data_IF_865022806431
#
_entry.id   IF_865022806431
#
_cell.length_a   1.000
_cell.length_b   1.000
_cell.length_c   1.000
_cell.angle_alpha   90.00
_cell.angle_beta   90.00
_cell.angle_gamma   90.00
#
_symmetry.space_group_name_H-M   'P 1'
#
loop_
_entity.id
_entity.type
_entity.pdbx_description
1 polymer ?
#
# COMPACT_ATOMS: atom_id res chain seq x y z
N UNK A 1 7.93 18.02 -0.49
CA UNK A 1 7.79 18.08 0.76
C UNK A 1 6.90 17.01 1.25
N UNK A 2 7.49 15.73 1.61
CA UNK A 2 6.48 14.74 2.41
C UNK A 2 5.51 15.78 3.05
N UNK A 3 4.59 15.17 2.52
CA UNK A 3 3.02 15.39 3.22
C UNK A 3 3.52 15.28 4.86
N UNK A 4 2.60 16.02 5.75
CA UNK A 4 2.91 16.01 7.41
C UNK A 4 2.32 14.77 8.19
N UNK A 5 2.68 14.63 9.09
CA UNK A 5 2.00 13.04 9.78
C UNK A 5 0.65 13.46 10.14
N UNK A 6 0.20 14.32 10.33
CA UNK A 6 -1.29 15.02 10.94
C UNK A 6 -1.99 14.97 9.62
N UNK A 7 -1.76 15.08 8.48
CA UNK A 7 -2.60 14.47 7.11
C UNK A 7 -3.00 13.57 6.79
N UNK A 8 -2.03 12.52 6.96
CA UNK A 8 -1.57 11.35 6.82
C UNK A 8 -2.77 10.68 8.15
N UNK A 9 -2.67 10.72 9.29
CA UNK A 9 -3.68 10.57 10.39
C UNK A 9 -5.18 10.76 9.69
N UNK A 10 -5.63 11.94 9.29
CA UNK A 10 -6.67 12.72 8.86
C UNK A 10 -7.04 11.12 7.60
N UNK A 11 -6.35 10.72 6.77
CA UNK A 11 -6.27 10.08 5.32
C UNK A 11 -6.71 8.91 6.54
N UNK A 12 -5.89 8.28 7.73
CA UNK A 12 -5.93 6.89 7.85
C UNK A 12 -7.22 6.61 8.95
N UNK A 13 -7.47 7.94 9.16
CA UNK A 13 -9.43 7.88 9.97
C UNK A 13 -10.06 8.35 8.95
N UNK A 14 -10.37 8.55 7.82
CA UNK A 14 -11.18 8.44 6.89
C UNK A 14 -11.08 6.73 6.33
N UNK A 15 -10.51 6.46 5.78
CA UNK A 15 -9.99 4.99 5.43
C UNK A 15 -10.70 3.87 5.80
N UNK A 16 -10.27 4.10 7.46
CA UNK A 16 -10.99 3.29 8.53
C UNK A 16 -12.53 3.35 9.03
N UNK A 17 -12.62 4.24 8.27
CA UNK A 17 -14.40 4.53 8.72
C UNK A 17 -15.09 3.68 7.57
N UNK A 18 -14.68 3.27 6.56
CA UNK A 18 -15.47 2.34 5.86
C UNK A 18 -15.70 0.84 5.82
N UNK A 19 -14.52 0.43 6.01
CA UNK A 19 -14.39 -1.22 6.94
C UNK A 19 -15.30 -1.21 8.10
N UNK A 20 -15.27 -0.48 9.34
CA UNK A 20 -15.52 -0.13 10.83
C UNK A 20 -17.07 -0.05 10.28
N UNK A 21 -17.86 0.38 9.71
CA UNK A 21 -19.04 0.81 8.94
C UNK A 21 -19.52 -0.63 8.78
N UNK A 22 -18.88 -1.40 7.71
CA UNK A 22 -19.48 -2.57 6.92
C UNK A 22 -19.54 -3.69 8.08
N UNK A 23 -18.82 -3.79 9.13
CA UNK A 23 -18.59 -4.58 10.53
C UNK A 23 -19.70 -4.27 11.43
N UNK A 24 -20.11 -2.83 11.68
CA UNK A 24 -20.89 -2.70 12.51
C UNK A 24 -22.18 -2.64 11.80
N UNK A 25 -22.31 -2.40 10.61
CA UNK A 25 -23.27 -2.70 9.63
C UNK A 25 -24.05 -4.11 9.81
N UNK A 26 -23.29 -5.53 9.36
CA UNK A 26 -23.64 -6.64 9.11
C UNK A 26 -23.79 -7.23 10.52
N UNK A 27 -22.97 -7.01 11.74
CA UNK A 27 -23.13 -7.44 12.85
C UNK A 27 -24.48 -6.50 13.33
N UNK A 28 -24.79 -5.48 13.72
CA UNK A 28 -26.11 -5.27 14.09
C UNK A 28 -27.38 -6.12 12.48
N UNK A 29 -27.35 -5.88 12.08
CA UNK A 29 -28.05 -6.67 11.04
C UNK A 29 -28.51 -8.13 11.47
N UNK A 30 -27.16 -8.65 11.80
CA UNK A 30 -27.05 -10.22 11.98
C UNK A 30 -28.22 -9.99 13.72
N UNK A 31 -27.94 -9.04 14.67
CA UNK A 31 -28.29 -9.05 16.01
C UNK A 31 -29.84 -8.68 15.96
N UNK A 32 -30.28 -8.12 14.56
CA UNK A 32 -32.17 -7.50 14.49
C UNK A 32 -32.55 -9.03 13.69
N UNK A 33 -32.32 -9.21 13.04
CA UNK A 33 -32.80 -11.01 12.25
C UNK A 33 -33.26 -11.73 13.48
N UNK A 34 -34.53 -12.18 13.91
CA UNK A 34 -35.26 -13.33 14.19
C UNK A 34 -34.97 -15.07 13.68
N UNK A 35 -34.98 -14.99 12.67
CA UNK A 35 -34.50 -15.95 11.91
C UNK A 35 -33.37 -15.96 11.10
N UNK A 36 -32.20 -16.02 11.09
CA UNK A 36 -31.30 -15.92 10.29
C UNK A 36 -30.94 -17.60 9.43
N UNK A 37 -31.10 -17.40 8.52
CA UNK A 37 -30.37 -18.90 7.40
C UNK A 37 -28.83 -18.91 7.44
N UNK A 38 -28.54 -20.21 7.76
CA UNK A 38 -27.07 -20.55 7.77
C UNK A 38 -25.90 -19.97 6.82
N UNK A 39 -27.08 -19.92 5.47
CA UNK A 39 -26.09 -19.54 4.17
C UNK A 39 -25.81 -17.84 4.58
N UNK A 40 -27.14 -16.84 4.69
CA UNK A 40 -26.65 -15.73 5.07
C UNK A 40 -26.18 -15.35 6.30
N UNK A 41 -25.76 -16.08 7.29
CA UNK A 41 -25.26 -16.10 8.37
C UNK A 41 -23.93 -16.45 7.98
N UNK A 42 -23.13 -17.28 7.13
CA UNK A 42 -22.19 -16.96 6.32
C UNK A 42 -21.82 -16.41 6.07
N UNK A 43 -22.34 -15.80 4.95
CA UNK A 43 -22.23 -14.54 4.07
C UNK A 43 -22.05 -13.37 4.73
N UNK A 44 -22.78 -12.97 5.72
CA UNK A 44 -22.73 -11.80 6.68
C UNK A 44 -20.95 -12.06 7.30
N UNK A 45 -20.61 -13.11 7.71
CA UNK A 45 -19.50 -13.27 8.80
C UNK A 45 -18.32 -13.30 7.67
N UNK A 46 -18.70 -13.81 6.46
CA UNK A 46 -17.37 -13.66 5.75
C UNK A 46 -17.37 -11.73 5.01
N UNK A 47 -18.35 -11.44 5.21
CA UNK A 47 -18.44 -10.02 4.73
C UNK A 47 -17.37 -8.64 6.33
N UNK A 48 -17.78 -9.66 7.55
CA UNK A 48 -17.25 -8.84 8.41
C UNK A 48 -15.62 -9.68 8.45
N UNK A 49 -15.67 -9.96 8.61
CA UNK A 49 -14.21 -11.34 8.38
C UNK A 49 -13.23 -10.47 7.42
N UNK A 50 -13.40 -9.96 6.25
CA UNK A 50 -13.20 -9.20 4.98
C UNK A 50 -12.68 -8.26 5.60
N UNK A 51 -13.90 -7.13 6.38
CA UNK A 51 -13.46 -6.17 6.64
C UNK A 51 -12.73 -5.71 7.57
N UNK A 52 -12.55 -6.79 8.35
CA UNK A 52 -11.79 -7.16 9.95
C UNK A 52 -10.34 -6.95 9.14
N UNK A 53 -10.13 -7.48 8.48
CA UNK A 53 -8.82 -7.77 8.24
C UNK A 53 -8.13 -6.86 7.23
N UNK A 54 -9.14 -5.90 6.61
CA UNK A 54 -8.90 -4.70 6.43
C UNK A 54 -8.24 -3.61 7.30
N UNK A 55 -9.37 -3.58 8.16
CA UNK A 55 -8.46 -2.62 9.58
C UNK A 55 -7.23 -2.75 9.92
N UNK A 56 -7.10 -4.40 10.01
CA UNK A 56 -5.66 -4.67 10.62
C UNK A 56 -4.53 -4.29 9.50
N UNK A 57 -4.64 -4.35 8.57
CA UNK A 57 -3.67 -3.52 7.34
C UNK A 57 -3.89 -2.29 7.88
N UNK A 58 -5.01 -1.58 7.37
CA UNK A 58 -4.80 -0.05 7.80
C UNK A 58 -3.92 0.28 8.43
N UNK A 59 -4.48 -0.47 10.16
CA UNK A 59 -3.50 -0.29 11.18
C UNK A 59 -2.11 -0.33 11.57
N UNK A 60 -1.52 -1.68 10.73
CA UNK A 60 -0.31 -1.19 10.40
C UNK A 60 -0.33 -0.29 9.77
N UNK A 61 -0.51 -0.26 8.90
CA UNK A 61 0.46 0.65 8.00
C UNK A 61 0.36 2.11 8.78
N UNK A 62 -0.74 2.26 9.06
CA UNK A 62 -0.67 3.78 10.15
C UNK A 62 0.24 3.48 11.30
N UNK A 63 0.75 2.03 12.10
CA UNK A 63 1.89 1.98 13.10
C UNK A 63 3.32 2.39 12.09
N UNK A 64 3.40 1.82 11.26
CA UNK A 64 4.59 1.61 10.39
C UNK A 64 4.97 3.26 10.28
N UNK A 65 4.10 3.97 9.99
CA UNK A 65 3.94 5.70 9.49
C UNK A 65 4.96 6.46 10.74
N UNK A 66 3.86 6.00 12.09
CA UNK A 66 4.57 6.34 12.89
C UNK A 66 5.64 5.95 13.53
N UNK A 67 6.24 4.50 12.89
CA UNK A 67 7.43 4.25 13.50
C UNK A 67 8.13 5.36 12.50
N UNK A 68 8.35 5.33 11.34
CA UNK A 68 9.33 6.36 10.86
C UNK A 68 9.01 7.36 10.82
N UNK A 69 8.19 8.01 11.35
CA UNK A 69 8.43 9.71 11.67
C UNK A 69 8.68 10.00 12.98
N UNK A 70 8.56 8.87 14.06
CA UNK A 70 9.20 9.24 15.33
C UNK A 70 10.61 8.28 15.61
N UNK A 71 11.25 7.88 14.05
CA UNK A 71 12.76 7.66 13.96
C UNK A 71 12.89 6.16 14.84
N UNK A 72 11.98 5.58 14.73
CA UNK A 72 12.02 4.02 15.61
C UNK A 72 11.67 3.40 14.47
N UNK A 73 12.05 3.29 13.40
CA UNK A 73 11.49 2.21 12.19
C UNK A 73 13.29 1.52 12.21
N UNK A 74 12.94 0.00 12.30
CA UNK A 74 14.42 -0.85 12.81
C UNK A 74 14.25 -1.69 11.39
N UNK A 75 14.31 -1.34 10.63
CA UNK A 75 14.19 -2.88 8.87
C UNK A 75 15.37 -3.69 9.40
N UNK A 76 14.78 -4.78 8.78
CA UNK A 76 15.44 -6.15 8.64
C UNK A 76 15.86 -6.31 7.36
N UNK A 77 17.21 -5.16 7.27
CA UNK A 77 18.23 -5.55 5.91
C UNK A 77 17.90 -6.98 5.75
N UNK A 78 17.87 -7.61 4.15
CA UNK A 78 18.91 -8.36 3.69
C UNK A 78 18.81 -8.36 2.13
N UNK A 79 20.01 -8.75 1.94
CA UNK A 79 20.10 -9.24 0.19
C UNK A 79 18.99 -9.95 -0.39
N UNK A 80 18.11 -9.46 -0.94
CA UNK A 80 17.69 -10.13 -1.92
C UNK A 80 17.30 -9.62 -3.73
N UNK A 81 16.74 -10.39 -4.88
CA UNK A 81 16.71 -10.08 -6.13
C UNK A 81 15.66 -8.76 -6.26
N UNK A 82 16.19 -7.77 -6.70
CA UNK A 82 14.91 -6.95 -7.15
C UNK A 82 13.84 -7.31 -7.78
N UNK A 83 13.95 -8.45 -8.18
CA UNK A 83 12.51 -8.79 -9.40
C UNK A 83 11.42 -9.31 -8.27
N UNK A 84 12.54 -10.45 -7.19
CA UNK A 84 11.59 -11.07 -6.32
C UNK A 84 10.72 -9.56 -5.51
N UNK A 85 11.30 -8.75 -5.57
CA UNK A 85 10.17 -7.86 -4.13
C UNK A 85 9.37 -7.14 -5.24
N UNK A 86 9.28 -7.57 -6.63
CA UNK A 86 8.34 -6.79 -7.94
C UNK A 86 7.24 -7.10 -7.67
N UNK A 87 5.82 -6.47 -7.93
CA UNK A 87 4.62 -6.87 -7.67
C UNK A 87 4.26 -8.38 -8.58
N UNK A 88 3.88 -9.47 -8.26
CA UNK A 88 3.55 -10.53 -9.24
C UNK A 88 2.84 -10.21 -10.62
N UNK A 89 3.65 -10.87 -11.32
CA UNK A 89 3.54 -10.27 -13.03
C UNK A 89 4.58 -9.80 -13.77
N UNK A 90 5.90 -8.80 -12.87
CA UNK A 90 6.78 -8.13 -12.85
C UNK A 90 7.83 -9.15 -14.42
N UNK A 91 8.78 -8.01 -15.13
CA UNK A 91 9.29 -8.53 -16.35
C UNK A 91 10.24 -8.27 -15.92
N UNK A 92 11.41 -8.69 -16.27
CA UNK A 92 12.60 -8.29 -16.70
C UNK A 92 14.16 -9.16 -15.83
N UNK A 93 15.05 -8.15 -15.77
CA UNK A 93 16.48 -8.94 -14.57
C UNK A 93 16.49 -8.02 -13.70
N UNK A 94 16.45 -8.74 -12.43
CA UNK A 94 16.85 -7.90 -11.24
C UNK A 94 18.33 -7.88 -10.96
N UNK A 95 18.37 -7.13 -9.72
CA UNK A 95 19.94 -7.22 -8.98
C UNK A 95 19.87 -7.29 -8.01
N UNK A 96 20.86 -7.75 -7.00
CA UNK A 96 21.22 -7.91 -5.55
C UNK A 96 21.07 -6.65 -5.18
N UNK A 97 19.83 -6.48 -4.06
CA UNK A 97 20.21 -5.10 -3.08
C UNK A 97 19.71 -5.43 -1.78
N UNK A 98 19.99 -4.67 -0.78
CA UNK A 98 19.86 -4.49 0.80
C UNK A 98 18.58 -4.07 0.92
N UNK A 99 18.14 -4.62 0.92
CA UNK A 99 16.65 -3.79 2.06
C UNK A 99 16.05 -4.41 2.96
N UNK A 100 15.16 -4.63 3.51
CA UNK A 100 13.66 -5.11 4.22
C UNK A 100 13.07 -5.43 3.30
N UNK A 101 12.84 -6.75 2.79
CA UNK A 101 12.42 -7.52 1.73
C UNK A 101 10.96 -7.23 1.67
N UNK A 102 10.04 -7.50 3.28
CA UNK A 102 8.48 -7.69 3.39
C UNK A 102 7.68 -6.03 2.82
N UNK A 103 8.73 -4.89 3.53
CA UNK A 103 8.42 -3.65 3.61
C UNK A 103 8.36 -2.94 2.17
N UNK A 104 9.35 -3.53 1.25
CA UNK A 104 9.54 -3.39 0.38
C UNK A 104 8.67 -3.58 -0.83
N UNK A 105 8.27 -4.97 -0.81
CA UNK A 105 7.33 -5.92 -1.56
C UNK A 105 5.83 -5.26 -1.22
N UNK A 106 5.55 -5.43 0.12
CA UNK A 106 4.15 -4.23 0.10
C UNK A 106 4.16 -2.96 -0.22
N UNK A 107 5.48 -2.20 -0.24
CA UNK A 107 5.68 -0.55 -0.88
C UNK A 107 5.20 -0.60 -2.40
N UNK A 108 6.12 -1.75 -3.14
CA UNK A 108 5.83 -1.42 -4.47
C UNK A 108 4.58 -1.88 -4.35
N UNK A 109 4.11 -3.05 -3.85
CA UNK A 109 2.14 -3.38 -4.75
C UNK A 109 1.48 -2.34 -4.09
N UNK A 110 1.75 -1.63 -2.88
CA UNK A 110 0.78 -0.06 -2.62
C UNK A 110 1.31 0.86 -4.11
N UNK A 111 2.08 1.17 -4.62
CA UNK A 111 2.26 2.27 -5.27
C UNK A 111 1.87 1.62 -6.44
N UNK A 112 2.20 0.41 -6.96
CA UNK A 112 1.28 -0.33 -8.50
C UNK A 112 -0.02 -0.05 -8.44
N UNK A 113 -1.09 -0.73 -7.21
CA UNK A 113 -2.66 -0.25 -6.60
C UNK A 113 -2.91 0.94 -6.77
N UNK A 114 -2.09 2.27 -6.44
CA UNK A 114 -2.27 3.23 -6.01
C UNK A 114 -2.42 3.82 -7.74
N UNK A 115 -1.14 3.64 -8.43
CA UNK A 115 -1.42 4.16 -9.71
C UNK A 115 -2.48 3.76 -10.54
N UNK A 116 -2.78 2.57 -10.46
CA UNK A 116 -4.09 1.85 -11.25
C UNK A 116 -5.54 2.31 -11.23
N UNK A 117 -5.36 2.32 -9.38
CA UNK A 117 -6.83 2.91 -9.04
C UNK A 117 -7.11 4.62 -9.47
N UNK A 118 -5.96 4.98 -8.99
CA UNK A 118 -5.99 6.72 -9.16
C UNK A 118 -6.23 7.45 -10.50
N UNK A 119 -5.65 6.39 -11.13
CA UNK A 119 -5.01 6.44 -12.52
C UNK A 119 -6.46 6.41 -13.59
N UNK A 120 -7.12 4.84 -13.37
CA UNK A 120 -8.14 4.66 -13.94
C UNK A 120 -7.84 3.18 -14.82
N UNK A 121 -6.39 3.13 -15.18
CA UNK A 121 -5.62 1.91 -16.24
C UNK A 121 -4.93 0.85 -15.44
N UNK A 122 -5.26 0.20 -16.23
CA UNK A 122 -3.94 -1.25 -16.27
C UNK A 122 -2.50 -0.61 -16.16
N UNK A 123 -1.99 -0.89 -14.93
CA UNK A 123 -0.24 -0.99 -14.90
C UNK A 123 0.07 -1.96 -14.94
N UNK A 124 1.47 -1.58 -15.87
CA UNK A 124 2.56 -3.06 -15.84
C UNK A 124 4.00 -2.72 -14.65
N UNK A 125 4.55 -3.81 -14.62
CA UNK A 125 5.76 -3.73 -13.86
C UNK A 125 7.14 -4.23 -14.34
N UNK A 126 7.91 -3.53 -14.64
CA UNK A 126 9.39 -4.17 -15.04
C UNK A 126 10.78 -3.60 -13.96
N UNK A 127 11.38 -4.69 -14.25
CA UNK A 127 12.51 -4.66 -13.28
C UNK A 127 13.86 -4.36 -14.64
N UNK A 128 14.61 -3.25 -14.00
CA UNK A 128 16.38 -3.07 -14.52
C UNK A 128 17.12 -2.94 -13.70
N UNK A 129 17.56 -3.96 -12.94
CA UNK A 129 18.60 -4.27 -12.14
C UNK A 129 18.30 -3.83 -11.19
N UNK A 130 18.43 -2.53 -9.76
CA UNK A 130 18.04 -2.00 -8.62
C UNK A 130 16.38 -1.30 -9.02
N UNK A 131 16.40 -1.14 -10.39
CA UNK A 131 15.29 0.11 -10.63
C UNK A 131 13.75 -1.00 -10.82
N UNK A 132 12.63 -0.74 -10.23
CA UNK A 132 11.40 -1.10 -10.67
C UNK A 132 10.77 0.41 -11.15
N UNK A 133 9.83 -0.17 -12.39
CA UNK A 133 9.42 0.47 -12.96
C UNK A 133 8.02 0.17 -13.21
N UNK A 134 7.28 1.28 -12.60
CA UNK A 134 5.52 0.89 -12.96
C UNK A 134 5.29 1.72 -13.74
N UNK A 135 4.30 1.57 -15.04
CA UNK A 135 3.60 2.38 -16.09
C UNK A 135 2.46 1.92 -16.84
N UNK A 136 1.33 2.46 -17.49
CA UNK A 136 1.80 4.11 -17.01
C UNK A 136 1.11 4.68 -15.59
N UNK A 137 1.46 5.58 -15.52
CA UNK A 137 1.28 6.62 -14.09
C UNK A 137 0.99 7.75 -14.82
N UNK A 138 -0.43 7.81 -14.92
CA UNK A 138 -1.18 9.19 -15.16
C UNK A 138 -1.09 10.23 -14.83
N UNK A 139 -1.46 11.51 -15.18
CA UNK A 139 -1.26 12.54 -14.48
C UNK A 139 -2.01 12.73 -13.09
N UNK A 140 -3.31 11.85 -12.76
CA UNK A 140 -4.08 12.06 -11.83
C UNK A 140 -3.52 11.25 -10.63
N UNK A 141 -2.61 10.20 -11.01
CA UNK A 141 -2.29 9.48 -10.37
C UNK A 141 -0.79 9.76 -10.01
N UNK A 142 -0.52 10.25 -10.55
CA UNK A 142 1.57 11.11 -10.03
C UNK A 142 1.35 11.55 -8.69
N UNK A 143 0.42 12.83 -8.30
CA UNK A 143 0.70 12.85 -7.11
C UNK A 143 0.24 12.38 -5.63
N UNK A 144 -0.15 11.61 -6.09
CA UNK A 144 -0.56 10.35 -5.04
C UNK A 144 0.81 8.89 -5.42
N UNK A 145 1.22 9.13 -6.40
CA UNK A 145 2.47 7.68 -6.09
C UNK A 145 3.50 8.17 -5.79
N UNK A 146 3.73 9.70 -6.01
CA UNK A 146 4.88 10.56 -5.19
C UNK A 146 4.85 10.81 -3.91
N UNK A 147 3.43 10.81 -3.03
CA UNK A 147 3.42 11.26 -1.94
C UNK A 147 2.88 12.36 -1.54
N UNK A 148 2.55 13.55 -2.79
CA UNK A 148 2.67 14.83 -2.55
C UNK A 148 1.11 15.31 -2.61
N UNK A 149 -0.18 14.27 -2.79
CA UNK A 149 -1.37 14.10 -2.62
C UNK A 149 -1.69 12.85 -1.66
N UNK A 150 -1.82 13.15 -0.23
CA UNK A 150 -2.62 12.15 0.29
C UNK A 150 -3.98 11.66 0.47
N UNK A 151 -4.29 10.85 -0.75
CA UNK A 151 -5.85 10.72 -1.11
C UNK A 151 -5.29 8.59 -1.25
N UNK A 152 -4.26 8.49 -1.10
CA UNK A 152 -4.06 6.37 -0.56
C UNK A 152 -3.12 6.58 0.74
N UNK A 153 -3.69 5.70 1.93
CA UNK A 153 -2.73 5.35 2.43
C UNK A 153 -1.61 4.43 2.84
N UNK A 154 -1.90 3.45 1.62
CA UNK A 154 -0.84 2.02 1.14
C UNK A 154 0.31 3.03 0.24
N UNK A 155 0.14 3.97 -0.80
CA UNK A 155 0.87 4.86 -1.54
C UNK A 155 1.80 5.91 -0.37
N UNK A 156 1.02 6.63 0.70
CA UNK A 156 1.76 7.62 1.60
C UNK A 156 2.77 7.02 2.13
N UNK A 157 2.24 5.59 2.70
CA UNK A 157 3.08 4.92 3.76
C UNK A 157 4.36 3.88 2.87
N UNK A 158 4.39 4.03 1.28
CA UNK A 158 5.13 2.79 0.50
C UNK A 158 6.08 4.28 0.27
N UNK A 159 5.74 4.96 -0.26
CA UNK A 159 6.56 6.46 -0.69
C UNK A 159 7.69 6.65 0.85
N UNK A 160 7.45 6.66 2.22
CA UNK A 160 8.10 6.49 3.22
C UNK A 160 9.11 6.02 3.68
N UNK A 161 8.50 4.50 3.47
CA UNK A 161 9.03 2.91 3.96
C UNK A 161 10.28 3.37 2.41
N UNK A 162 10.18 2.86 1.09
CA UNK A 162 11.74 3.22 0.31
C UNK A 162 12.37 4.10 0.96
N UNK A 163 11.95 5.43 1.27
CA UNK A 163 12.74 6.48 1.69
C UNK A 163 13.27 6.43 2.44
N UNK A 164 12.74 6.17 3.35
CA UNK A 164 13.44 5.31 4.71
C UNK A 164 14.54 4.13 4.82
N UNK A 165 14.40 3.42 3.73
CA UNK A 165 15.19 2.15 3.07
C UNK A 165 16.62 2.93 2.48
N UNK A 166 16.70 4.04 2.24
CA UNK A 166 17.37 4.82 1.01
C UNK A 166 16.95 4.63 -0.44
N UNK A 167 15.49 4.22 -0.69
CA UNK A 167 15.22 4.58 -1.99
C UNK A 167 14.72 5.62 -2.17
N UNK A 168 14.80 5.78 -3.99
CA UNK A 168 14.87 7.12 -4.77
C UNK A 168 13.53 6.42 -5.43
N UNK A 169 12.12 7.96 -5.71
CA UNK A 169 11.06 8.10 -6.41
C UNK A 169 11.68 8.79 -7.79
N UNK A 170 11.38 8.50 -8.56
CA UNK A 170 11.10 9.43 -9.80
C UNK A 170 9.93 9.35 -10.70
N UNK A 171 9.52 10.21 -11.17
CA UNK A 171 8.60 10.11 -12.57
C UNK A 171 9.18 11.08 -13.62
N UNK A 172 8.97 10.73 -14.28
CA UNK A 172 9.15 11.04 -16.16
C UNK A 172 8.39 10.24 -17.14
N UNK A 173 7.99 11.27 -17.84
CA UNK A 173 7.26 10.25 -18.91
C UNK A 173 6.21 8.83 -18.62
N UNK A 174 5.68 9.32 -17.74
CA UNK A 174 3.61 8.88 -16.95
C UNK A 174 5.23 7.14 -16.65
N UNK A 175 5.86 7.44 -16.01
CA UNK A 175 6.93 5.89 -15.41
C UNK A 175 7.08 6.26 -13.76
N UNK A 176 6.92 6.04 -13.25
CA UNK A 176 7.31 5.94 -12.01
C UNK A 176 8.71 4.74 -11.96
N UNK A 177 9.65 5.42 -11.72
CA UNK A 177 11.02 4.89 -11.37
C UNK A 177 11.15 4.54 -9.87
N UNK A 178 11.14 3.39 -9.16
CA UNK A 178 11.60 3.01 -8.11
C UNK A 178 13.14 2.92 -7.90
N UNK A 179 14.16 3.15 -7.52
CA UNK A 179 15.64 2.90 -7.41
C UNK A 179 15.84 2.77 -5.87
N UNK A 180 16.13 1.26 -5.73
CA UNK A 180 16.78 0.51 -4.49
C UNK A 180 17.78 0.84 -4.17
N UNK A 181 18.40 0.89 -2.91
CA UNK A 181 20.27 0.66 -2.88
C UNK A 181 20.86 -0.87 -2.95
N UNK A 182 21.49 -0.49 -3.50
CA UNK A 182 22.73 -1.97 -3.58
C UNK A 182 23.76 -2.49 -2.23
#
# INVERSE_FOLDING_TARGET
>A
MAADFPSLVSLACHDLRTPLATVQGFARTMLRLEELDGEKAARYLGLIDAASVELVELLDLVSLAARIEGGRYDPVLREADSLELAPAGATGAGATVNVDPEAVTTALGSLARAAARHGGVEVSTSVDGPRILIEPVVAEAAPVVLGAEQKDLGAAVAVRVLRALGGELTLADERLTVTLPV
#
